data_IF_138854221444
#
_entry.id   IF_138854221444
#
_cell.length_a   1.000
_cell.length_b   1.000
_cell.length_c   1.000
_cell.angle_alpha   90.00
_cell.angle_beta   90.00
_cell.angle_gamma   90.00
#
_symmetry.space_group_name_H-M   'P 1'
#
loop_
_entity.id
_entity.type
_entity.pdbx_description
1 polymer ?
#
# COMPACT_ATOMS: atom_id res chain seq x y z
N UNK A 1 -32.28 68.64 -15.74
CA UNK A 1 -32.35 68.09 -14.51
C UNK A 1 -32.83 67.20 -14.20
N UNK A 2 -32.48 66.15 -14.91
CA UNK A 2 -32.94 64.21 -13.78
C UNK A 2 -32.67 62.89 -14.55
N UNK A 3 -31.20 63.15 -13.74
CA UNK A 3 -30.76 61.56 -13.60
C UNK A 3 -31.43 60.63 -13.08
N UNK A 4 -31.89 59.93 -13.93
CA UNK A 4 -32.28 58.41 -13.41
C UNK A 4 -31.20 57.49 -13.05
N UNK A 5 -30.62 57.20 -12.15
CA UNK A 5 -29.40 56.26 -11.80
C UNK A 5 -30.37 54.38 -12.07
N UNK A 6 -30.02 54.02 -13.10
CA UNK A 6 -30.58 52.43 -12.88
C UNK A 6 -29.62 51.76 -12.07
N UNK A 7 -29.92 51.65 -10.98
CA UNK A 7 -29.51 50.74 -10.07
C UNK A 7 -29.52 48.91 -10.95
N UNK A 8 -28.94 48.14 -11.79
CA UNK A 8 -28.84 47.24 -12.07
C UNK A 8 -27.98 45.88 -11.13
N UNK A 9 -29.36 45.41 -10.47
CA UNK A 9 -29.24 44.59 -9.35
C UNK A 9 -28.04 43.69 -9.29
N UNK A 10 -27.16 43.45 -8.20
CA UNK A 10 -26.21 42.33 -8.14
C UNK A 10 -26.64 41.24 -9.16
N UNK A 11 -25.96 40.77 -9.66
CA UNK A 11 -25.78 39.65 -10.75
C UNK A 11 -25.43 38.68 -9.61
N UNK A 12 -25.67 37.83 -9.06
CA UNK A 12 -25.27 36.85 -8.11
C UNK A 12 -24.40 36.40 -9.08
N UNK A 13 -23.04 36.08 -8.78
CA UNK A 13 -22.29 35.26 -9.62
C UNK A 13 -22.46 33.80 -8.70
N UNK A 14 -23.60 33.44 -9.08
CA UNK A 14 -23.76 32.21 -8.83
C UNK A 14 -22.44 31.07 -9.10
N UNK A 15 -21.64 30.98 -7.78
CA UNK A 15 -20.54 30.05 -8.00
C UNK A 15 -21.15 28.67 -8.84
N UNK A 16 -20.96 28.57 -9.86
CA UNK A 16 -20.97 27.04 -10.88
C UNK A 16 -19.94 26.33 -10.12
N UNK A 17 -20.67 25.85 -8.81
CA UNK A 17 -19.90 24.80 -8.52
C UNK A 17 -19.84 23.56 -9.12
N UNK A 18 -19.06 23.18 -10.17
CA UNK A 18 -18.97 22.02 -11.06
C UNK A 18 -18.58 21.18 -10.27
N UNK A 19 -20.06 20.56 -9.91
CA UNK A 19 -20.11 19.26 -8.81
C UNK A 19 -19.44 18.17 -10.24
N UNK A 20 -17.87 18.23 -10.20
CA UNK A 20 -17.33 17.05 -10.61
C UNK A 20 -18.35 15.98 -10.68
N UNK A 21 -19.10 15.15 -11.22
CA UNK A 21 -19.46 13.81 -11.03
C UNK A 21 -18.79 12.97 -10.28
N UNK A 22 -19.73 12.47 -9.09
CA UNK A 22 -18.95 11.56 -8.53
C UNK A 22 -18.56 10.23 -9.05
N UNK A 23 -18.37 9.92 -10.03
CA UNK A 23 -17.09 8.80 -10.53
C UNK A 23 -15.90 9.80 -11.13
N UNK A 24 -15.95 10.76 -11.11
CA UNK A 24 -14.65 11.68 -11.83
C UNK A 24 -13.74 11.68 -9.96
N UNK A 25 -14.73 11.67 -9.02
CA UNK A 25 -14.27 12.06 -7.73
C UNK A 25 -13.95 10.74 -7.18
N UNK A 26 -14.55 9.22 -7.42
CA UNK A 26 -13.95 7.74 -7.20
C UNK A 26 -12.65 7.74 -8.03
N UNK A 27 -12.52 8.20 -9.42
CA UNK A 27 -11.42 7.45 -9.62
C UNK A 27 -10.11 8.25 -9.92
N UNK A 28 -10.38 9.61 -8.64
CA UNK A 28 -8.92 10.18 -8.27
C UNK A 28 -8.64 9.72 -7.14
N UNK A 29 -9.58 9.14 -6.26
CA UNK A 29 -9.23 8.60 -4.96
C UNK A 29 -8.50 7.21 -5.20
N UNK A 30 -9.56 6.62 -6.10
CA UNK A 30 -8.86 4.94 -6.53
C UNK A 30 -7.11 5.27 -7.34
N UNK A 31 -7.34 6.42 -8.14
CA UNK A 31 -5.35 6.70 -8.32
C UNK A 31 -4.83 7.02 -7.01
N UNK A 32 -4.97 7.67 -6.28
CA UNK A 32 -4.51 7.81 -5.11
C UNK A 32 -4.23 6.77 -4.17
N UNK A 33 -4.97 5.77 -4.04
CA UNK A 33 -5.09 4.91 -3.10
C UNK A 33 -4.25 3.78 -3.70
N UNK A 34 -4.00 3.53 -5.38
CA UNK A 34 -3.60 2.91 -5.69
C UNK A 34 -1.65 3.23 -5.84
N UNK A 35 -2.11 4.54 -5.83
CA UNK A 35 -0.40 5.29 -5.66
C UNK A 35 0.46 5.26 -4.47
N UNK A 36 -0.30 5.02 -3.39
CA UNK A 36 0.20 5.09 -1.86
C UNK A 36 0.18 4.06 -1.65
N UNK A 37 -0.43 2.83 -1.95
CA UNK A 37 -0.15 1.44 -1.92
C UNK A 37 0.98 1.13 -2.71
N UNK A 38 1.45 1.49 -3.72
CA UNK A 38 2.65 1.31 -4.78
C UNK A 38 3.55 2.03 -3.48
N UNK A 39 4.12 3.07 -3.18
CA UNK A 39 5.02 3.66 -2.83
C UNK A 39 5.11 3.26 -1.07
N UNK A 40 3.81 2.63 -0.45
CA UNK A 40 4.41 1.67 0.63
C UNK A 40 5.20 0.30 0.42
N UNK A 41 4.41 -0.46 -0.64
CA UNK A 41 4.95 -2.00 -1.10
C UNK A 41 6.55 -1.44 -1.32
N UNK A 42 7.11 -0.49 -2.09
CA UNK A 42 8.17 -0.06 -2.29
C UNK A 42 9.28 0.55 -1.32
N UNK A 43 8.63 1.00 0.10
CA UNK A 43 9.20 1.33 1.29
C UNK A 43 9.49 -0.25 1.90
N UNK A 44 8.65 -1.14 1.90
CA UNK A 44 8.52 -2.58 2.40
C UNK A 44 9.80 -3.29 1.71
N UNK A 45 10.06 -3.33 0.23
CA UNK A 45 11.03 -3.92 -0.34
C UNK A 45 12.07 -3.29 -0.09
N UNK A 46 12.63 -2.16 0.66
CA UNK A 46 14.22 -1.78 1.11
C UNK A 46 14.12 -2.16 2.26
N UNK A 47 13.26 -2.34 3.18
CA UNK A 47 13.16 -3.05 4.38
C UNK A 47 13.54 -4.67 3.62
N UNK A 48 13.26 -5.13 3.42
CA UNK A 48 12.82 -6.43 3.07
C UNK A 48 14.29 -6.98 2.87
N UNK A 49 15.23 -6.31 1.67
CA UNK A 49 16.83 -6.56 1.28
C UNK A 49 17.60 -6.43 1.95
N UNK A 50 17.21 -5.07 3.16
CA UNK A 50 17.81 -4.88 4.34
C UNK A 50 17.75 -6.17 5.22
N UNK A 51 16.69 -6.55 6.00
CA UNK A 51 16.70 -8.05 6.04
C UNK A 51 17.20 -9.20 5.89
N UNK A 52 17.05 -9.58 4.48
CA UNK A 52 17.91 -10.43 3.81
C UNK A 52 19.02 -10.94 3.86
N UNK A 53 19.69 -9.31 4.02
CA UNK A 53 21.50 -8.92 3.89
C UNK A 53 21.71 -9.70 5.52
N UNK A 54 20.91 -9.12 6.37
CA UNK A 54 21.10 -8.56 7.83
C UNK A 54 20.87 -10.70 8.48
N UNK A 55 19.89 -11.13 7.81
CA UNK A 55 19.58 -12.22 7.64
C UNK A 55 21.43 -13.49 7.25
N UNK A 56 21.18 -13.07 5.82
CA UNK A 56 22.82 -14.00 5.50
C UNK A 56 23.88 -13.85 6.44
N UNK A 57 24.01 -12.51 7.10
CA UNK A 57 25.42 -12.63 8.01
C UNK A 57 25.70 -12.97 9.04
N UNK A 58 24.36 -13.28 9.78
CA UNK A 58 24.10 -13.38 11.16
C UNK A 58 24.09 -14.82 11.45
N UNK A 59 25.41 -14.78 12.41
CA UNK A 59 25.50 -16.42 12.88
C UNK A 59 24.42 -17.14 14.40
N UNK A 60 23.88 -15.97 15.05
CA UNK A 60 23.60 -16.25 16.61
C UNK A 60 22.22 -16.56 15.75
N UNK A 61 21.63 -17.52 16.27
CA UNK A 61 20.59 -18.05 16.06
C UNK A 61 19.34 -17.10 16.99
N UNK A 62 19.51 -16.54 18.15
CA UNK A 62 18.29 -15.90 18.55
C UNK A 62 17.81 -14.81 17.72
N UNK A 63 19.25 -14.09 16.86
CA UNK A 63 19.14 -13.09 16.13
C UNK A 63 18.34 -13.10 15.03
N UNK A 64 18.75 -14.15 14.55
CA UNK A 64 18.35 -14.83 13.20
C UNK A 64 17.00 -14.71 13.12
N UNK A 65 16.73 -15.44 14.22
CA UNK A 65 15.31 -15.93 14.39
C UNK A 65 14.15 -14.44 14.64
N UNK A 66 14.84 -13.48 14.97
CA UNK A 66 14.24 -12.30 15.57
C UNK A 66 14.34 -11.10 14.06
N UNK A 67 15.26 -11.35 13.39
CA UNK A 67 15.49 -10.78 11.72
C UNK A 67 14.20 -11.72 10.99
N UNK A 68 14.02 -12.99 11.71
CA UNK A 68 12.77 -13.88 10.13
C UNK A 68 11.42 -13.46 10.91
N UNK A 69 11.28 -13.07 12.01
CA UNK A 69 10.01 -12.37 12.38
C UNK A 69 10.13 -10.88 11.80
N UNK A 70 10.79 -10.09 12.38
CA UNK A 70 10.34 -8.94 11.37
C UNK A 70 10.00 -9.00 9.71
N UNK A 71 11.44 -10.02 9.43
CA UNK A 71 10.54 -9.86 7.60
C UNK A 71 9.52 -10.46 7.83
N UNK A 72 8.89 -11.35 8.19
CA UNK A 72 7.45 -12.14 8.32
C UNK A 72 6.68 -10.69 8.33
N UNK A 73 6.59 -9.78 8.95
CA UNK A 73 5.92 -8.54 9.64
C UNK A 73 5.81 -7.51 8.20
N UNK A 74 6.99 -7.35 7.75
CA UNK A 74 6.54 -6.69 6.61
C UNK A 74 6.28 -7.59 5.29
N UNK A 75 6.90 -8.96 5.37
CA UNK A 75 5.96 -9.86 4.14
C UNK A 75 4.50 -9.58 4.43
N UNK A 76 3.90 -9.32 5.11
CA UNK A 76 2.47 -9.55 5.64
C UNK A 76 1.83 -7.86 5.05
N UNK A 77 2.23 -7.04 5.31
CA UNK A 77 2.56 -5.51 5.42
C UNK A 77 2.26 -5.47 3.90
N UNK A 78 3.66 -5.96 2.94
CA UNK A 78 3.88 -6.01 1.52
C UNK A 78 2.76 -6.72 0.99
N UNK A 79 2.02 -7.99 1.56
CA UNK A 79 0.87 -8.52 0.92
C UNK A 79 -0.66 -7.61 1.24
N UNK A 80 -0.57 -7.13 2.45
CA UNK A 80 -2.03 -6.00 2.51
C UNK A 80 -1.90 -4.90 1.34
N UNK A 81 -0.75 -4.86 0.89
CA UNK A 81 -0.53 -2.92 0.22
C UNK A 81 -0.60 -3.95 -1.44
N UNK A 82 -0.66 -5.43 -1.73
CA UNK A 82 -0.44 -5.80 -2.56
C UNK A 82 -2.10 -5.35 -3.08
N UNK A 83 -3.08 -6.34 -2.09
CA UNK A 83 -4.60 -6.34 -1.97
C UNK A 83 -5.21 -5.15 -2.53
N UNK A 84 -4.91 -3.50 -1.89
CA UNK A 84 -5.13 -2.60 -2.23
C UNK A 84 -5.31 -2.01 -3.28
N UNK A 85 -3.67 -2.38 -3.99
CA UNK A 85 -2.92 -2.09 -5.20
C UNK A 85 -3.74 -3.04 -6.59
N UNK A 86 -4.43 -4.31 -6.00
CA UNK A 86 -5.24 -4.72 -6.89
C UNK A 86 -6.57 -4.16 -7.01
N UNK A 87 -7.16 -4.20 -6.17
CA UNK A 87 -8.76 -3.55 -5.70
C UNK A 87 -8.60 -2.03 -6.68
N UNK A 88 -7.73 -1.25 -6.28
CA UNK A 88 -8.04 0.10 -6.81
C UNK A 88 -7.72 -0.51 -8.91
N UNK A 89 -6.41 -1.30 -9.05
CA UNK A 89 -6.40 -1.21 -10.31
C UNK A 89 -7.49 -2.18 -11.12
N UNK A 90 -8.52 -2.69 -10.67
CA UNK A 90 -9.36 -3.40 -10.63
C UNK A 90 -10.77 -2.29 -11.35
N UNK A 91 -10.90 -1.25 -10.16
CA UNK A 91 -12.02 -0.05 -9.87
C UNK A 91 -11.23 0.93 -11.57
N UNK A 92 -10.04 0.88 -11.28
CA UNK A 92 -9.58 1.46 -12.22
C UNK A 92 -9.38 1.02 -13.83
N UNK A 93 -9.72 0.32 -14.24
CA UNK A 93 -10.22 -0.80 -15.10
C UNK A 93 -8.58 -1.07 -15.91
N UNK A 94 -7.25 -0.93 -14.59
CA UNK A 94 -6.36 -0.99 -14.80
C UNK A 94 -5.31 -2.54 -14.82
N UNK A 95 -6.10 -3.54 -16.25
CA UNK A 95 -5.88 -4.79 -15.84
C UNK A 95 -3.88 -5.28 -16.22
N UNK A 96 -3.24 -4.82 -16.65
CA UNK A 96 -1.96 -4.88 -16.31
C UNK A 96 -1.14 -5.06 -15.41
N UNK A 97 -1.86 -3.52 -14.51
CA UNK A 97 -1.39 -3.48 -12.95
C UNK A 97 -1.93 -4.38 -12.23
N UNK A 98 -3.02 -4.82 -12.65
CA UNK A 98 -3.94 -5.84 -11.83
C UNK A 98 -3.09 -7.01 -12.01
N UNK A 99 -2.77 -7.42 -12.74
CA UNK A 99 -2.42 -8.85 -13.64
C UNK A 99 -0.76 -8.61 -12.92
N UNK A 100 -0.40 -7.55 -12.74
CA UNK A 100 1.44 -7.67 -11.57
C UNK A 100 1.28 -7.74 -10.65
N UNK A 101 -0.01 -6.70 -9.81
CA UNK A 101 0.19 -7.24 -8.60
C UNK A 101 -0.62 -8.10 -8.20
N UNK A 102 -1.23 -8.92 -9.09
CA UNK A 102 -1.41 -10.67 -8.46
C UNK A 102 -0.62 -10.74 -8.70
N UNK A 103 0.60 -11.56 -9.36
CA UNK A 103 1.86 -12.20 -9.41
C UNK A 103 2.57 -11.84 -8.23
N UNK A 104 2.98 -10.25 -7.95
CA UNK A 104 3.58 -9.99 -7.01
C UNK A 104 2.90 -10.76 -5.92
N UNK A 105 1.72 -10.54 -5.66
CA UNK A 105 0.90 -11.42 -4.41
C UNK A 105 1.08 -12.30 -4.13
N UNK A 106 1.66 -13.82 -4.89
CA UNK A 106 1.53 -14.85 -4.95
C UNK A 106 2.97 -15.45 -4.85
N UNK A 107 3.48 -14.48 -5.04
CA UNK A 107 5.44 -14.44 -5.02
C UNK A 107 5.87 -14.04 -3.38
N UNK A 108 5.08 -13.07 -3.02
CA UNK A 108 5.09 -12.42 -1.65
C UNK A 108 4.18 -13.28 -0.49
N UNK A 109 2.89 -14.34 -1.14
CA UNK A 109 2.58 -15.36 -0.31
C UNK A 109 3.14 -16.71 0.09
N UNK A 110 3.75 -16.80 -1.30
CA UNK A 110 5.26 -18.01 -1.36
C UNK A 110 6.65 -17.53 0.29
N UNK A 111 7.10 -16.03 -0.41
CA UNK A 111 7.89 -15.77 1.22
C UNK A 111 7.27 -15.86 2.50
N UNK A 112 5.60 -15.68 2.22
CA UNK A 112 5.61 -15.91 4.03
C UNK A 112 5.28 -16.96 4.05
N UNK A 113 4.81 -18.40 3.66
CA UNK A 113 4.79 -19.39 3.97
C UNK A 113 6.39 -20.00 4.28
N UNK A 114 7.44 -19.75 3.26
CA UNK A 114 8.64 -20.33 3.69
C UNK A 114 8.87 -19.26 5.01
N UNK A 115 8.96 -18.22 5.26
CA UNK A 115 9.62 -17.36 6.52
C UNK A 115 8.93 -17.83 7.71
N UNK A 116 7.61 -18.15 7.52
CA UNK A 116 6.77 -18.91 8.71
C UNK A 116 7.54 -20.27 8.59
N UNK A 117 7.49 -20.93 7.82
CA UNK A 117 8.09 -22.30 7.89
C UNK A 117 9.49 -22.16 8.81
N UNK A 118 10.20 -21.42 8.18
CA UNK A 118 11.48 -21.41 9.11
C UNK A 118 11.68 -21.07 10.23
N UNK A 119 10.52 -20.10 10.70
CA UNK A 119 10.79 -19.57 12.24
C UNK A 119 10.09 -20.60 12.63
N UNK A 120 9.60 -21.13 12.34
CA UNK A 120 8.76 -23.19 13.31
C UNK A 120 9.74 -24.14 13.42
N UNK A 121 10.61 -24.20 12.17
CA UNK A 121 11.72 -25.17 12.13
C UNK A 121 12.55 -24.44 13.06
N UNK A 122 13.32 -23.45 12.79
CA UNK A 122 14.90 -22.94 13.73
C UNK A 122 14.31 -22.18 14.95
N UNK A 123 13.27 -21.53 15.24
CA UNK A 123 13.36 -20.90 16.40
C UNK A 123 12.38 -21.84 17.36
N UNK A 124 11.15 -22.70 17.29
CA UNK A 124 10.79 -22.84 18.01
C UNK A 124 11.33 -23.65 19.67
N UNK A 125 11.95 -23.81 19.65
CA UNK A 125 12.76 -23.85 20.64
C UNK A 125 13.44 -22.97 21.79
N UNK A 126 13.69 -21.91 21.01
CA UNK A 126 13.79 -20.85 21.99
C UNK A 126 13.61 -20.31 22.97
N UNK A 127 14.11 -19.50 24.29
CA UNK A 127 13.18 -19.30 25.43
C UNK A 127 13.17 -18.08 24.95
N UNK A 128 11.60 -16.92 24.78
CA UNK A 128 10.91 -15.89 24.25
C UNK A 128 10.84 -15.82 23.24
N UNK A 129 9.94 -16.17 21.98
CA UNK A 129 9.62 -15.79 21.27
C UNK A 129 8.40 -14.91 21.51
N UNK A 130 8.50 -13.93 22.63
CA UNK A 130 7.41 -13.49 23.35
C UNK A 130 7.65 -12.15 24.43
N UNK A 131 8.03 -11.20 23.57
CA UNK A 131 8.15 -10.04 24.14
C UNK A 131 7.63 -8.75 23.33
#
# INVERSE_FOLDING_TARGET
>A
MRSTVFIIPAAATAMLVAVAPAAAQLDVIQAHDYNFAADELNKEKEILAGLDKEIGQTTELVKGCSLLNQKLVHLKTSDTQLDKMIESAHLLKRRKEEENAVKLKKTTGTSIDTTQSDITRMCASLPNNGA
#
